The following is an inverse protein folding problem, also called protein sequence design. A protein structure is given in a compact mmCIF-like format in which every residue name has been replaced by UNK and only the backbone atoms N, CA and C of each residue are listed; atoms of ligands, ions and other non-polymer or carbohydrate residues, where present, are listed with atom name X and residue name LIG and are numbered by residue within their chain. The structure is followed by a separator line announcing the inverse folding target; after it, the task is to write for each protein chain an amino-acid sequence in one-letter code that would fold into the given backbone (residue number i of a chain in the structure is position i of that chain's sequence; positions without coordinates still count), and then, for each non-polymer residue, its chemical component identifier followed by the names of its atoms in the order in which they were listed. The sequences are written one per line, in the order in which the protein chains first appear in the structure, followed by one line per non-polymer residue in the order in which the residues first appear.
data_IF_459443860490
#
_entry.id   IF_459443860490
#
_cell.length_a   1.000
_cell.length_b   1.000
_cell.length_c   1.000
_cell.angle_alpha   90.00
_cell.angle_beta   90.00
_cell.angle_gamma   90.00
#
_symmetry.space_group_name_H-M   'P 1'
#
loop_
_entity.id
_entity.type
_entity.pdbx_description
1 polymer ?
#
# COMPACT_ATOMS: atom_id res chain seq x y z
N UNK A 1 4.41 -14.39 14.13
CA UNK A 1 5.81 -13.97 13.58
C UNK A 1 6.19 -12.92 14.01
N UNK A 2 7.32 -12.88 13.91
CA UNK A 2 8.09 -11.44 14.87
C UNK A 2 9.50 -11.17 14.55
N UNK A 3 9.75 -10.17 14.33
CA UNK A 3 11.30 -9.61 13.15
C UNK A 3 11.40 -8.32 14.03
N UNK A 4 12.79 -8.36 13.93
CA UNK A 4 13.11 -7.09 14.01
C UNK A 4 13.91 -6.27 12.46
N UNK A 5 13.26 -5.42 12.36
CA UNK A 5 14.08 -5.20 10.71
C UNK A 5 14.36 -3.30 10.59
N UNK A 6 15.71 -3.35 10.52
CA UNK A 6 16.23 -2.19 10.34
C UNK A 6 15.87 -0.89 11.55
N UNK A 7 15.67 -2.10 12.72
CA UNK A 7 15.64 -1.39 14.11
C UNK A 7 13.78 -0.98 14.54
N UNK A 8 13.18 -1.53 13.83
CA UNK A 8 11.78 -1.38 13.83
C UNK A 8 10.86 -2.53 13.75
N UNK A 9 9.87 -2.71 15.03
CA UNK A 9 9.49 -4.13 15.52
C UNK A 9 8.51 -4.65 14.31
N UNK A 10 8.28 -5.86 13.69
CA UNK A 10 7.06 -6.32 13.05
C UNK A 10 6.95 -7.33 13.84
N UNK A 11 5.12 -7.37 13.86
CA UNK A 11 4.85 -8.52 15.17
C UNK A 11 3.42 -8.59 14.27
N UNK A 12 3.17 -9.72 14.02
CA UNK A 12 1.81 -10.26 13.46
C UNK A 12 1.05 -10.23 14.36
N UNK A 13 1.32 -10.64 15.74
CA UNK A 13 -0.08 -10.76 16.70
C UNK A 13 -0.56 -9.39 17.29
N UNK A 14 0.40 -8.24 17.33
CA UNK A 14 -0.08 -7.14 17.30
C UNK A 14 -0.59 -6.10 16.31
N UNK A 15 0.05 -6.66 14.88
CA UNK A 15 -0.56 -5.83 14.05
C UNK A 15 -1.89 -6.34 13.20
N UNK A 16 -3.08 -4.95 12.67
CA UNK A 16 -4.03 -5.39 11.88
C UNK A 16 -4.02 -6.53 10.90
N UNK A 17 -4.42 -7.71 10.63
CA UNK A 17 -4.80 -7.90 9.30
C UNK A 17 -5.56 -7.15 8.74
N UNK A 18 -5.33 -7.19 6.90
CA UNK A 18 -5.75 -5.99 6.05
C UNK A 18 -6.54 -7.41 4.98
N UNK A 19 -7.22 -7.10 5.21
CA UNK A 19 -8.25 -8.22 4.01
C UNK A 19 -8.28 -9.98 4.44
N UNK A 20 -8.37 -10.97 3.41
CA UNK A 20 -8.33 -11.77 3.63
C UNK A 20 -6.60 -12.61 3.14
N UNK A 21 -6.26 -13.84 3.53
CA UNK A 21 -4.81 -14.17 3.14
C UNK A 21 -4.85 -14.75 1.88
N UNK A 22 -3.94 -14.41 1.05
CA UNK A 22 -3.83 -14.37 -0.31
C UNK A 22 -2.92 -16.27 -0.50
N UNK A 23 -3.97 -16.64 -1.11
CA UNK A 23 -3.41 -18.49 -1.37
C UNK A 23 -3.16 -18.23 -3.19
N UNK A 24 -2.42 -18.98 -3.90
CA UNK A 24 -2.59 -18.86 -5.09
C UNK A 24 -3.29 -20.19 -5.46
N UNK A 25 -4.07 -20.17 -6.38
CA UNK A 25 -5.47 -20.59 -7.09
C UNK A 25 -4.46 -22.12 -7.65
N UNK A 26 -5.27 -23.56 -7.28
CA UNK A 26 -4.46 -24.75 -7.85
C UNK A 26 -3.49 -25.36 -6.87
N UNK A 27 -3.25 -24.86 -6.08
CA UNK A 27 -2.22 -25.17 -4.88
C UNK A 27 -2.76 -26.03 -3.99
N UNK A 28 -2.59 -27.38 -3.29
CA UNK A 28 -3.18 -27.56 -2.24
C UNK A 28 -1.88 -27.31 -1.21
N UNK A 29 -2.30 -26.87 0.30
CA UNK A 29 -1.37 -26.34 1.38
C UNK A 29 0.12 -27.80 1.13
N UNK A 30 -0.74 -29.10 0.99
CA UNK A 30 0.52 -29.82 0.74
C UNK A 30 1.59 -29.79 -0.47
N UNK A 31 1.23 -29.16 -1.07
CA UNK A 31 1.98 -29.21 -2.71
C UNK A 31 3.25 -27.81 -2.11
N UNK A 32 4.33 -28.45 -2.52
CA UNK A 32 5.47 -27.53 -2.73
C UNK A 32 5.96 -26.29 -3.23
N UNK A 33 5.09 -25.65 -3.83
CA UNK A 33 4.69 -24.80 -4.72
C UNK A 33 3.58 -23.19 -3.89
N UNK A 34 3.22 -23.98 -2.73
CA UNK A 34 2.29 -23.79 -2.44
C UNK A 34 2.43 -22.63 -1.32
N UNK A 35 2.16 -21.15 -1.29
CA UNK A 35 2.28 -19.80 -0.03
C UNK A 35 0.96 -19.61 0.21
N UNK A 36 1.18 -18.84 1.41
CA UNK A 36 0.11 -17.82 1.54
C UNK A 36 0.74 -16.42 1.89
N UNK A 37 0.32 -15.50 1.76
CA UNK A 37 0.65 -14.13 2.30
C UNK A 37 -0.62 -13.56 2.91
N UNK A 38 -0.50 -12.57 3.96
CA UNK A 38 -0.84 -11.36 4.67
C UNK A 38 -0.66 -10.76 4.85
N UNK A 39 -1.09 -9.17 4.37
CA UNK A 39 -1.08 -7.87 4.36
C UNK A 39 -1.16 -7.51 5.92
N UNK A 40 -0.37 -6.87 6.83
CA UNK A 40 -0.28 -6.19 8.26
C UNK A 40 0.20 -4.72 7.72
N UNK A 41 -0.98 -4.22 8.92
CA UNK A 41 -0.64 -2.91 9.36
C UNK A 41 -0.91 -2.58 10.72
N UNK A 42 0.57 -2.20 11.02
CA UNK A 42 0.53 -1.51 12.38
C UNK A 42 -0.05 -0.95 12.88
N UNK A 43 0.22 -0.55 14.16
CA UNK A 43 -0.68 0.55 14.78
C UNK A 43 -0.08 2.25 14.62
N UNK A 44 1.42 2.19 13.98
CA UNK A 44 1.95 3.65 13.48
C UNK A 44 1.76 3.58 12.31
N UNK A 45 0.71 2.86 11.41
CA UNK A 45 0.26 2.97 10.05
C UNK A 45 1.03 2.60 9.46
N UNK A 46 2.42 1.79 9.25
CA UNK A 46 3.23 1.35 8.63
C UNK A 46 2.66 -0.04 8.44
N UNK A 47 3.33 -0.72 7.51
CA UNK A 47 2.91 -1.86 6.71
C UNK A 47 3.72 -2.72 6.52
N UNK A 48 3.27 -3.98 6.35
CA UNK A 48 4.34 -5.19 6.39
C UNK A 48 3.57 -6.23 5.49
N UNK A 49 4.31 -7.35 5.03
CA UNK A 49 3.76 -8.60 4.21
C UNK A 49 4.47 -9.32 5.39
N UNK A 50 3.61 -10.36 5.62
CA UNK A 50 3.87 -11.89 6.04
C UNK A 50 3.57 -13.13 5.24
N UNK A 51 4.66 -13.41 4.44
CA UNK A 51 4.40 -14.55 3.92
C UNK A 51 5.09 -16.07 4.25
N UNK A 52 4.13 -17.14 3.86
CA UNK A 52 5.05 -18.51 4.39
C UNK A 52 4.45 -19.24 2.90
N UNK A 53 5.11 -20.22 3.04
CA UNK A 53 4.76 -21.44 1.84
C UNK A 53 6.23 -22.41 2.11
N UNK A 54 5.70 -23.08 0.88
CA UNK A 54 6.57 -24.78 0.59
C UNK A 54 8.25 -24.15 0.04
N UNK A 55 8.51 -25.56 0.20
CA UNK A 55 10.37 -25.74 -0.57
C UNK A 55 10.34 -24.82 -1.77
N UNK A 56 9.19 -25.63 -2.57
CA UNK A 56 9.39 -24.59 -4.30
C UNK A 56 9.01 -23.32 -4.13
N UNK A 57 8.35 -22.60 -3.02
CA UNK A 57 7.48 -21.28 -3.37
C UNK A 57 8.87 -20.24 -3.29
N UNK A 58 8.17 -18.78 -2.82
CA UNK A 58 9.21 -17.63 -3.18
C UNK A 58 9.13 -17.59 -1.29
N UNK A 59 8.95 -18.16 -0.41
CA UNK A 59 9.31 -18.24 0.90
C UNK A 59 10.03 -18.97 1.13
N UNK A 60 11.00 -20.12 0.40
CA UNK A 60 11.60 -21.14 0.26
C UNK A 60 13.13 -20.45 1.11
N UNK A 61 13.56 -21.67 2.05
CA UNK A 61 14.85 -21.87 3.00
C UNK A 61 15.54 -22.65 2.91
N UNK A 62 17.23 -22.56 2.35
CA UNK A 62 17.93 -23.26 2.37
C UNK A 62 18.00 -24.53 3.83
N UNK A 63 18.54 -25.49 3.27
CA UNK A 63 18.78 -27.06 3.96
C UNK A 63 19.72 -28.01 3.85
N UNK A 64 19.98 -28.30 4.41
CA UNK A 64 21.06 -29.20 4.14
C UNK A 64 22.16 -29.06 3.03
N UNK A 65 22.30 -30.15 2.16
CA UNK A 65 23.77 -29.59 1.41
C UNK A 65 23.02 -29.58 -0.27
N UNK A 66 22.31 -28.41 -0.30
CA UNK A 66 21.22 -28.04 -1.49
C UNK A 66 20.56 -28.63 -1.50
N UNK A 67 19.33 -28.93 -0.40
CA UNK A 67 18.41 -29.56 -0.29
C UNK A 67 17.44 -27.65 -0.03
N UNK A 68 16.21 -27.68 0.08
CA UNK A 68 15.38 -26.34 0.20
C UNK A 68 14.23 -26.65 0.99
N UNK A 69 14.07 -25.83 2.38
CA UNK A 69 12.69 -26.24 2.84
C UNK A 69 11.57 -25.35 2.63
N UNK A 70 10.40 -25.77 3.53
CA UNK A 70 9.59 -24.32 3.29
C UNK A 70 10.11 -23.38 4.43
N UNK A 71 9.88 -21.71 4.56
CA UNK A 71 10.15 -20.83 4.97
C UNK A 71 8.55 -19.71 5.11
N UNK A 72 9.21 -18.79 5.92
CA UNK A 72 7.88 -17.87 6.28
C UNK A 72 8.96 -16.57 6.39
N UNK A 73 8.90 -15.21 5.83
CA UNK A 73 9.28 -13.98 5.55
C UNK A 73 8.56 -12.66 6.07
N UNK A 74 9.08 -11.80 6.75
CA UNK A 74 8.29 -10.63 6.51
C UNK A 74 9.15 -9.75 5.93
N UNK A 75 8.25 -8.90 5.40
CA UNK A 75 9.11 -7.96 4.47
C UNK A 75 7.82 -6.52 5.09
N UNK A 76 9.08 -5.40 5.48
CA UNK A 76 8.48 -3.98 5.16
C UNK A 76 7.66 -3.28 3.80
N UNK A 77 6.98 -2.98 4.39
CA UNK A 77 6.30 -2.42 2.70
C UNK A 77 6.18 -0.67 2.93
N UNK A 78 6.43 -0.06 1.60
CA UNK A 78 5.46 1.23 2.07
C UNK A 78 4.06 1.20 1.66
N UNK A 79 3.61 2.41 1.96
CA UNK A 79 2.20 2.65 1.09
C UNK A 79 1.77 2.52 0.38
N UNK A 80 2.57 3.05 -0.96
CA UNK A 80 2.14 2.56 -2.24
C UNK A 80 2.14 0.99 -2.20
N UNK A 81 3.14 0.17 -1.68
CA UNK A 81 3.27 -1.25 -2.14
C UNK A 81 2.55 -2.12 -1.40
N UNK A 82 1.63 -1.60 -0.35
CA UNK A 82 0.95 -1.84 0.60
C UNK A 82 -0.45 -2.12 -0.58
N UNK A 83 -0.53 -0.99 -1.02
CA UNK A 83 -1.89 -1.03 -2.27
C UNK A 83 -1.96 -1.09 -3.09
N UNK A 84 -0.28 -1.35 -3.97
CA UNK A 84 -0.31 -2.37 -5.04
C UNK A 84 -0.54 -3.84 -4.74
N UNK A 85 -0.02 -4.02 -3.26
CA UNK A 85 -0.48 -5.78 -3.35
C UNK A 85 -2.37 -5.88 -2.56
N UNK A 86 -2.63 -5.03 -2.45
CA UNK A 86 -3.98 -5.01 -1.81
C UNK A 86 -4.45 -5.29 -3.17
N UNK A 87 -4.59 -4.54 -4.23
CA UNK A 87 -5.57 -4.20 -5.30
C UNK A 87 -5.32 -5.50 -5.89
N UNK A 88 -3.90 -6.00 -6.15
CA UNK A 88 -3.51 -7.47 -6.98
C UNK A 88 -4.20 -8.95 -6.22
N UNK A 89 -4.71 -8.63 -5.20
CA UNK A 89 -4.97 -9.86 -4.34
C UNK A 89 -6.08 -9.74 -3.16
N UNK A 90 -6.60 -8.90 -2.63
CA UNK A 90 -7.82 -8.40 -2.16
C UNK A 90 -8.89 -7.63 -3.03
N UNK A 91 -10.17 -8.57 -2.13
CA UNK A 91 -11.21 -7.94 -3.13
C UNK A 91 -11.88 -6.62 -2.65
N UNK A 92 -12.29 -5.95 -3.93
CA UNK A 92 -12.74 -4.62 -3.76
C UNK A 92 -13.20 -4.08 -2.67
N UNK A 93 -14.24 -4.65 -1.56
CA UNK A 93 -15.03 -4.69 -0.65
C UNK A 93 -13.49 -4.18 0.56
N UNK A 94 -12.90 -5.49 0.69
CA UNK A 94 -11.78 -5.68 1.51
C UNK A 94 -10.76 -4.28 1.31
N UNK A 95 -10.35 -3.95 0.14
CA UNK A 95 -9.55 -2.80 -0.56
C UNK A 95 -10.09 -1.66 0.25
N UNK A 96 -11.29 -1.35 -0.14
CA UNK A 96 -12.14 0.00 0.34
C UNK A 96 -12.06 -0.09 2.25
N UNK A 97 -12.43 -1.27 2.71
CA UNK A 97 -12.16 -0.82 4.75
C UNK A 97 -10.81 -0.36 4.73
N UNK A 98 -10.02 -0.34 4.06
CA UNK A 98 -8.42 -0.21 4.22
C UNK A 98 -8.07 1.05 3.98
N UNK A 99 -7.86 1.29 2.80
CA UNK A 99 -7.89 2.45 1.75
C UNK A 99 -9.17 3.35 1.55
N UNK A 100 -9.88 3.26 1.79
CA UNK A 100 -11.08 3.69 1.37
C UNK A 100 -11.81 3.97 -0.44
N UNK A 101 -12.74 4.53 -0.41
CA UNK A 101 -12.89 3.95 -2.30
C UNK A 101 -12.03 5.24 -2.78
N UNK A 102 -11.75 4.67 -4.04
CA UNK A 102 -10.67 5.21 -4.90
C UNK A 102 -11.68 6.33 -5.04
N UNK A 103 -11.02 8.06 -4.83
CA UNK A 103 -11.54 8.96 -5.51
C UNK A 103 -11.78 9.15 -6.81
N UNK A 104 -12.33 8.20 -7.78
CA UNK A 104 -12.50 9.04 -9.20
C UNK A 104 -13.62 9.80 -9.41
N UNK A 105 -13.22 11.11 -8.76
CA UNK A 105 -14.32 12.37 -8.57
C UNK A 105 -13.96 13.72 -8.75
N UNK A 106 -14.12 15.10 -9.18
CA UNK A 106 -13.64 16.04 -8.91
C UNK A 106 -14.10 16.54 -7.42
N UNK A 107 -13.51 16.44 -6.63
CA UNK A 107 -13.44 17.88 -5.07
C UNK A 107 -14.00 19.03 -5.39
N UNK A 108 -14.44 19.38 -4.70
CA UNK A 108 -14.94 21.12 -4.54
C UNK A 108 -14.25 21.59 -3.06
N UNK A 109 -12.84 22.68 -4.14
CA UNK A 109 -12.84 23.40 -2.70
C UNK A 109 -13.20 24.67 -3.22
N UNK A 110 -14.22 24.90 -1.89
CA UNK A 110 -15.11 26.12 -1.63
C UNK A 110 -14.04 26.93 -0.47
N UNK A 111 -13.67 28.20 -0.70
CA UNK A 111 -13.11 28.93 0.41
C UNK A 111 -12.81 30.70 -0.06
N UNK A 112 -13.20 31.07 1.28
CA UNK A 112 -13.37 32.82 1.04
C UNK A 112 -11.90 33.12 1.32
N UNK A 113 -11.17 34.02 0.47
CA UNK A 113 -10.30 34.17 -0.03
C UNK A 113 -10.05 36.05 0.06
N UNK A 114 -8.59 36.81 0.39
CA UNK A 114 -8.97 38.12 -0.14
C UNK A 114 -8.55 38.46 -1.31
N UNK A 115 -9.35 39.71 -1.76
CA UNK A 115 -9.31 40.34 -3.35
C UNK A 115 -7.60 40.01 -3.84
N UNK A 116 -7.05 40.27 -3.06
CA UNK A 116 -5.04 40.56 -3.46
C UNK A 116 -5.46 39.03 -3.92
N UNK A 117 -5.51 37.71 -3.48
CA UNK A 117 -5.54 36.34 -3.34
C UNK A 117 -5.82 35.73 -4.61
N UNK A 118 -7.31 36.25 -4.70
CA UNK A 118 -8.35 36.35 -6.49
C UNK A 118 -7.49 36.66 -7.31
N UNK A 119 -6.96 37.98 -7.25
CA UNK A 119 -6.35 38.46 -8.71
C UNK A 119 -5.17 38.23 -8.75
N UNK A 120 -4.16 37.31 -7.90
CA UNK A 120 -3.39 36.47 -8.28
C UNK A 120 -3.37 35.73 -8.78
N UNK A 121 -4.84 34.66 -8.70
CA UNK A 121 -5.19 33.56 -9.42
C UNK A 121 -5.41 33.58 -10.87
N UNK A 122 -6.19 35.03 -10.84
CA UNK A 122 -6.71 35.36 -12.20
C UNK A 122 -5.25 35.87 -13.24
N UNK A 123 -4.37 36.75 -12.47
CA UNK A 123 -2.96 36.85 -13.47
C UNK A 123 -2.71 36.13 -13.52
N UNK A 124 -2.50 34.90 -12.93
CA UNK A 124 -1.47 33.15 -13.43
C UNK A 124 -2.05 32.77 -14.12
N UNK A 125 -3.34 32.33 -13.90
CA UNK A 125 -4.55 31.53 -14.71
C UNK A 125 -4.45 32.70 -16.49
N UNK A 126 -4.48 33.69 -16.45
CA UNK A 126 -4.17 34.37 -17.79
C UNK A 126 -2.58 34.46 -18.37
N UNK A 127 -1.55 34.34 -17.18
CA UNK A 127 -0.23 34.15 -17.74
C UNK A 127 0.48 32.82 -18.37
N UNK A 128 -0.52 31.38 -17.94
CA UNK A 128 -0.15 30.34 -18.51
C UNK A 128 -0.97 29.66 -19.16
N UNK A 129 -2.43 30.40 -19.58
CA UNK A 129 -3.65 30.17 -20.61
C UNK A 129 -4.15 28.47 -19.59
N UNK A 130 -4.07 28.79 -18.18
CA UNK A 130 -5.06 27.69 -17.79
C UNK A 130 -6.16 28.30 -16.73
N UNK A 131 -7.01 27.22 -16.60
CA UNK A 131 -8.15 27.86 -15.74
C UNK A 131 -7.84 27.64 -14.41
N UNK A 132 -8.54 28.64 -13.61
CA UNK A 132 -8.35 28.87 -12.15
C UNK A 132 -8.42 27.96 -11.09
N UNK A 133 -9.04 26.91 -12.06
CA UNK A 133 -9.18 25.40 -11.27
C UNK A 133 -7.54 25.04 -11.12
N UNK A 134 -6.81 24.62 -12.66
CA UNK A 134 -6.01 24.48 -12.87
C UNK A 134 -4.55 24.70 -12.18
N UNK A 135 -5.10 25.85 -12.09
CA UNK A 135 -3.90 26.88 -10.88
C UNK A 135 -3.70 26.35 -9.62
N UNK A 136 -5.07 26.03 -9.06
CA UNK A 136 -4.96 26.13 -8.09
C UNK A 136 -4.34 24.33 -7.64
N UNK A 137 -4.66 23.61 -8.85
CA UNK A 137 -4.68 21.94 -8.47
C UNK A 137 -2.73 22.05 -8.02
N UNK A 138 -2.09 22.67 -9.56
CA UNK A 138 -0.67 22.77 -9.56
C UNK A 138 -0.48 23.40 -8.38
N UNK A 139 -0.90 24.46 -7.56
CA UNK A 139 -0.10 24.88 -6.17
C UNK A 139 -0.69 23.98 -5.27
N UNK A 140 -1.22 23.25 -4.92
CA UNK A 140 -1.71 22.12 -3.79
C UNK A 140 -0.93 21.18 -4.07
N UNK A 141 -0.43 20.73 -5.55
CA UNK A 141 0.06 19.65 -5.99
C UNK A 141 1.80 19.71 -5.31
N UNK A 142 2.45 21.25 -5.62
CA UNK A 142 3.38 21.67 -5.00
C UNK A 142 3.70 21.59 -3.31
N UNK A 143 2.71 21.38 -2.85
CA UNK A 143 3.08 21.39 -1.24
C UNK A 143 3.31 19.63 -0.95
N UNK A 144 3.18 18.41 -1.93
CA UNK A 144 3.75 17.42 -1.39
C UNK A 144 5.04 17.26 -1.66
N UNK A 145 6.00 17.92 -2.57
CA UNK A 145 7.33 17.88 -2.80
C UNK A 145 8.25 18.80 -1.71
#
# INVERSE_FOLDING_TARGET
MKKIINGRLYDTEKATPVGTDYTPAGFGVTDFKWYSEQLYRKKTGEYFLHGQGGPLSPYSEPYGQGGSQGGSRIAPLTADQAREWAEAHLTADEWEAEFGTPEEGEAVVSARVSLAAKRALEREAARTGETQARVVERLLEGLGE
#
